data_IF_995890968957
#
_entry.id   IF_995890968957
#
_cell.length_a   1.000
_cell.length_b   1.000
_cell.length_c   1.000
_cell.angle_alpha   90.00
_cell.angle_beta   90.00
_cell.angle_gamma   90.00
#
_symmetry.space_group_name_H-M   'P 1'
#
loop_
_entity.id
_entity.type
_entity.pdbx_description
1 polymer ?
#
# COMPACT_ATOMS: atom_id res chain seq x y z
N UNK A 1 0.21 -1.30 -35.18
CA UNK A 1 0.83 -2.52 -34.41
C UNK A 1 0.61 -2.14 -33.19
N UNK A 2 -0.23 -3.32 -32.36
CA UNK A 2 -0.20 -3.14 -30.98
C UNK A 2 0.74 -3.51 -30.01
N UNK A 3 0.63 -3.50 -29.16
CA UNK A 3 2.02 -3.74 -27.95
C UNK A 3 2.49 -4.78 -27.72
N UNK A 4 1.68 -5.89 -28.21
CA UNK A 4 2.64 -7.06 -27.78
C UNK A 4 3.29 -7.16 -29.17
N UNK A 5 2.93 -6.82 -30.61
CA UNK A 5 3.36 -6.95 -31.66
C UNK A 5 4.98 -5.93 -31.65
N UNK A 6 4.48 -4.62 -31.30
CA UNK A 6 5.89 -4.19 -30.78
C UNK A 6 7.01 -4.65 -30.01
N UNK A 7 6.94 -5.39 -28.94
CA UNK A 7 7.08 -5.84 -27.59
C UNK A 7 8.18 -7.18 -28.34
N UNK A 8 7.78 -8.03 -28.86
CA UNK A 8 7.70 -8.64 -29.99
C UNK A 8 8.74 -8.10 -30.94
N UNK A 9 8.52 -7.57 -32.03
CA UNK A 9 9.43 -7.23 -32.84
C UNK A 9 10.54 -6.41 -32.02
N UNK A 10 10.83 -5.72 -31.14
CA UNK A 10 12.24 -5.54 -30.20
C UNK A 10 12.61 -6.64 -29.55
N UNK A 11 11.93 -7.41 -28.87
CA UNK A 11 12.67 -8.62 -28.38
C UNK A 11 13.56 -9.73 -29.65
N UNK A 12 13.01 -9.89 -30.70
CA UNK A 12 13.63 -10.34 -31.91
C UNK A 12 14.84 -10.22 -32.23
N UNK A 13 14.75 -8.29 -32.42
CA UNK A 13 16.04 -7.68 -32.85
C UNK A 13 17.52 -7.77 -31.29
N UNK A 14 16.91 -7.49 -30.12
CA UNK A 14 17.65 -7.45 -28.84
C UNK A 14 17.11 -8.26 -28.14
N UNK A 15 16.44 -9.05 -27.73
CA UNK A 15 16.60 -9.96 -26.34
C UNK A 15 16.82 -11.51 -26.87
N UNK A 16 16.71 -11.73 -27.88
CA UNK A 16 17.36 -13.11 -27.90
C UNK A 16 18.70 -13.99 -27.46
N UNK A 17 18.09 -15.12 -26.95
CA UNK A 17 17.31 -15.70 -27.11
C UNK A 17 15.92 -15.59 -25.90
N UNK A 18 15.30 -16.20 -26.03
CA UNK A 18 13.97 -16.01 -25.01
C UNK A 18 13.17 -16.69 -25.50
N UNK A 19 12.00 -16.66 -24.03
CA UNK A 19 10.53 -17.56 -24.03
C UNK A 19 9.42 -16.93 -23.91
N UNK A 20 8.43 -17.36 -23.95
CA UNK A 20 7.10 -16.59 -23.87
C UNK A 20 6.05 -17.58 -22.98
N UNK A 21 6.04 -17.40 -22.00
CA UNK A 21 5.62 -17.98 -20.77
C UNK A 21 3.74 -17.34 -20.77
N UNK A 22 2.59 -17.80 -20.65
CA UNK A 22 1.51 -16.80 -20.94
C UNK A 22 1.98 -15.11 -21.40
N UNK A 23 1.96 -14.27 -20.59
CA UNK A 23 1.66 -12.66 -21.08
C UNK A 23 3.32 -12.15 -20.97
N UNK A 24 4.29 -13.46 -20.21
CA UNK A 24 5.28 -12.81 -20.27
C UNK A 24 6.81 -13.29 -20.84
N UNK A 25 7.22 -12.49 -21.85
CA UNK A 25 8.15 -12.52 -22.29
C UNK A 25 9.76 -12.38 -21.16
N UNK A 26 10.49 -13.52 -21.68
CA UNK A 26 11.15 -14.00 -20.91
C UNK A 26 12.88 -14.37 -21.33
N UNK A 27 13.30 -13.22 -21.83
CA UNK A 27 15.29 -13.45 -22.29
C UNK A 27 16.14 -14.33 -21.39
N UNK A 28 17.24 -15.06 -21.87
CA UNK A 28 18.08 -15.55 -21.36
C UNK A 28 18.81 -14.54 -20.19
N UNK A 29 18.80 -13.38 -20.71
CA UNK A 29 19.93 -12.38 -20.18
C UNK A 29 19.13 -11.42 -19.39
N UNK A 30 19.22 -10.94 -18.50
CA UNK A 30 18.77 -9.35 -18.42
C UNK A 30 19.37 -8.40 -19.08
N UNK A 31 18.66 -7.86 -20.14
CA UNK A 31 19.46 -6.74 -21.38
C UNK A 31 20.03 -5.15 -20.23
N UNK A 32 19.68 -5.35 -19.56
CA UNK A 32 20.07 -3.96 -18.01
C UNK A 32 21.70 -4.55 -17.56
N UNK A 33 20.99 -5.34 -16.39
CA UNK A 33 22.19 -5.83 -15.63
C UNK A 33 23.00 -6.99 -16.55
N UNK A 34 23.13 -7.41 -17.39
CA UNK A 34 23.79 -8.41 -17.98
C UNK A 34 24.16 -9.61 -17.59
N UNK A 35 23.28 -10.18 -16.26
CA UNK A 35 23.22 -11.00 -15.41
C UNK A 35 22.95 -12.36 -16.37
N UNK A 36 22.81 -13.55 -15.73
CA UNK A 36 22.98 -14.46 -16.54
C UNK A 36 23.79 -15.97 -16.88
N UNK A 37 25.15 -15.82 -15.75
CA UNK A 37 26.42 -16.65 -15.25
C UNK A 37 25.36 -17.51 -14.51
N UNK A 38 25.71 -18.59 -14.29
CA UNK A 38 25.39 -19.45 -13.61
C UNK A 38 23.68 -19.67 -13.37
N UNK A 39 23.19 -19.55 -12.18
CA UNK A 39 22.04 -19.96 -11.81
C UNK A 39 20.96 -18.45 -11.60
N UNK A 40 21.45 -17.00 -12.61
CA UNK A 40 21.09 -16.07 -12.95
C UNK A 40 20.04 -16.05 -14.13
N UNK A 41 20.35 -16.58 -14.72
CA UNK A 41 19.76 -16.79 -16.23
C UNK A 41 18.03 -16.72 -16.01
N UNK A 42 17.53 -16.29 -16.86
CA UNK A 42 15.71 -15.77 -17.06
C UNK A 42 15.39 -14.88 -16.12
N UNK A 43 16.14 -14.28 -15.26
CA UNK A 43 15.19 -13.29 -13.92
C UNK A 43 15.10 -11.84 -14.80
N UNK A 44 14.74 -11.37 -16.03
CA UNK A 44 14.10 -10.63 -16.66
C UNK A 44 12.48 -10.70 -17.04
N UNK A 45 11.90 -10.06 -16.74
CA UNK A 45 10.46 -10.54 -17.28
C UNK A 45 10.08 -9.31 -18.13
N UNK A 46 9.17 -9.13 -19.30
CA UNK A 46 8.59 -8.41 -20.18
C UNK A 46 7.28 -8.74 -20.31
N UNK A 47 6.01 -7.65 -19.78
CA UNK A 47 4.71 -8.05 -20.22
C UNK A 47 4.42 -7.66 -21.41
N UNK A 48 3.82 -8.72 -21.89
CA UNK A 48 3.46 -8.16 -23.49
C UNK A 48 1.71 -7.61 -23.44
N UNK A 49 1.32 -7.52 -22.66
CA UNK A 49 0.07 -6.70 -22.60
C UNK A 49 0.14 -5.66 -21.83
N UNK A 50 0.83 -5.53 -20.82
CA UNK A 50 1.09 -4.30 -19.95
C UNK A 50 1.99 -3.49 -20.43
N UNK A 51 3.20 -4.32 -21.09
CA UNK A 51 4.58 -3.07 -21.31
C UNK A 51 5.21 -2.78 -20.30
N UNK A 52 5.24 -3.45 -19.39
CA UNK A 52 6.09 -3.34 -18.03
C UNK A 52 7.04 -4.59 -18.11
N UNK A 53 8.36 -3.98 -17.28
CA UNK A 53 9.23 -5.24 -16.95
C UNK A 53 9.90 -5.20 -15.46
N UNK A 54 10.49 -6.15 -14.89
CA UNK A 54 11.06 -6.53 -14.40
C UNK A 54 12.16 -7.19 -13.66
N UNK A 55 13.64 -7.08 -13.89
CA UNK A 55 14.38 -8.11 -12.94
C UNK A 55 14.29 -8.54 -11.75
N UNK A 56 14.09 -9.96 -11.42
CA UNK A 56 13.86 -10.23 -10.32
C UNK A 56 15.55 -10.82 -9.90
N UNK A 57 16.54 -10.24 -10.64
CA UNK A 57 17.61 -10.20 -9.53
C UNK A 57 18.14 -9.46 -8.22
N UNK A 58 18.48 -9.39 -7.20
CA UNK A 58 18.19 -8.48 -6.21
C UNK A 58 18.99 -7.66 -6.55
N UNK A 59 20.53 -7.86 -6.95
CA UNK A 59 21.40 -6.72 -7.40
C UNK A 59 20.95 -5.89 -8.47
N UNK A 60 20.42 -6.23 -9.12
CA UNK A 60 19.67 -5.03 -10.52
C UNK A 60 18.25 -4.54 -10.24
N UNK A 61 17.52 -5.33 -9.79
CA UNK A 61 16.02 -4.66 -9.20
C UNK A 61 15.73 -4.07 -10.90
N UNK A 62 16.10 -4.03 -11.71
CA UNK A 62 15.24 -2.52 -12.65
C UNK A 62 14.06 -2.89 -12.59
N UNK A 63 13.24 -2.31 -12.92
CA UNK A 63 11.38 -2.20 -13.41
C UNK A 63 11.65 -0.46 -14.05
N UNK A 64 10.37 -0.88 -15.43
CA UNK A 64 10.37 0.44 -15.96
C UNK A 64 9.01 0.03 -17.00
N UNK A 65 9.01 0.91 -18.19
CA UNK A 65 7.94 0.39 -19.02
C UNK A 65 8.83 0.22 -20.30
N UNK A 66 8.52 -0.56 -21.13
CA UNK A 66 8.54 -0.91 -22.31
C UNK A 66 9.27 0.45 -23.19
N UNK A 67 8.58 1.67 -23.23
CA UNK A 67 9.47 2.49 -23.64
C UNK A 67 10.17 2.88 -22.96
N UNK A 68 10.62 2.65 -22.06
CA UNK A 68 12.43 3.21 -20.68
C UNK A 68 13.06 2.22 -21.52
N UNK A 69 12.90 0.46 -22.11
CA UNK A 69 13.60 -0.15 -22.30
C UNK A 69 13.80 0.38 -23.72
N UNK A 70 13.12 0.18 -24.63
CA UNK A 70 13.41 0.67 -25.86
C UNK A 70 14.18 1.96 -26.10
N UNK A 71 14.19 3.00 -25.63
CA UNK A 71 14.78 3.91 -25.33
C UNK A 71 16.33 3.69 -25.36
N UNK A 72 16.76 2.91 -24.13
CA UNK A 72 18.20 2.26 -24.10
C UNK A 72 18.83 1.48 -24.94
N UNK A 73 17.97 1.14 -26.29
CA UNK A 73 18.51 0.65 -27.49
C UNK A 73 18.10 1.55 -28.37
N UNK A 74 17.70 2.67 -28.45
CA UNK A 74 18.20 4.13 -28.97
C UNK A 74 16.48 4.01 -29.41
N UNK A 75 15.79 2.86 -29.79
CA UNK A 75 14.24 3.20 -30.26
C UNK A 75 13.39 3.94 -29.92
N UNK A 76 12.72 3.84 -30.50
CA UNK A 76 11.35 5.18 -30.19
C UNK A 76 9.86 3.75 -30.38
N UNK A 77 9.64 4.08 -29.23
CA UNK A 77 8.24 2.63 -28.96
C UNK A 77 7.19 3.71 -29.57
N UNK A 78 6.86 3.92 -30.26
CA UNK A 78 5.04 4.47 -30.71
C UNK A 78 4.39 3.87 -29.80
N UNK A 79 3.98 3.80 -28.38
CA UNK A 79 2.92 3.21 -27.80
C UNK A 79 1.93 3.69 -28.41
N UNK A 80 0.80 3.20 -28.87
CA UNK A 80 -0.46 3.44 -29.20
C UNK A 80 -1.17 2.77 -27.91
N UNK A 81 -0.90 4.06 -26.69
CA UNK A 81 -1.72 3.84 -25.49
C UNK A 81 -2.75 2.91 -25.17
N UNK A 82 -3.27 1.60 -25.27
CA UNK A 82 -4.59 1.54 -25.26
C UNK A 82 -5.53 2.20 -24.57
N UNK A 83 -6.67 2.71 -24.78
CA UNK A 83 -7.46 3.62 -24.71
C UNK A 83 -7.58 3.21 -23.25
N UNK A 84 -6.83 4.23 -22.31
CA UNK A 84 -7.19 4.20 -20.78
C UNK A 84 -7.56 3.02 -19.78
N UNK A 85 -5.99 2.73 -19.27
CA UNK A 85 -6.31 1.53 -18.07
C UNK A 85 -7.89 1.74 -17.95
N UNK A 86 -8.43 -0.07 -18.19
CA UNK A 86 -9.79 0.03 -17.70
C UNK A 86 -9.90 0.01 -16.06
N UNK A 87 -10.52 1.23 -16.14
CA UNK A 87 -10.49 2.25 -14.63
C UNK A 87 -10.88 1.30 -13.73
N UNK A 88 -10.32 0.55 -13.13
CA UNK A 88 -11.19 -0.60 -12.22
C UNK A 88 -12.44 0.78 -11.67
N UNK A 89 -13.81 -0.38 -11.84
CA UNK A 89 -14.76 0.83 -11.06
C UNK A 89 -15.05 0.79 -9.56
N UNK A 90 -14.90 1.15 -9.19
CA UNK A 90 -14.61 1.30 -7.65
C UNK A 90 -16.41 1.41 -7.62
N UNK A 91 -16.97 0.56 -6.50
CA UNK A 91 -17.90 0.86 -5.37
C UNK A 91 -18.34 1.55 -3.95
N UNK A 92 -18.98 2.41 -4.34
CA UNK A 92 -19.09 3.13 -2.67
C UNK A 92 -19.71 1.88 -1.92
N UNK A 93 -18.74 1.63 -0.58
CA UNK A 93 -19.66 0.76 1.00
C UNK A 93 -20.83 0.89 1.07
N UNK A 94 -21.19 -0.13 0.71
CA UNK A 94 -22.89 -0.56 0.74
C UNK A 94 -23.19 -1.23 2.56
N UNK A 95 -22.26 -1.28 3.10
CA UNK A 95 -22.29 -1.67 4.58
C UNK A 95 -23.14 -0.67 5.80
N UNK A 96 -24.23 -0.86 6.59
CA UNK A 96 -24.79 -0.11 7.04
C UNK A 96 -24.09 0.10 8.08
N UNK A 97 -23.69 1.44 8.98
CA UNK A 97 -22.53 1.45 9.77
C UNK A 97 -23.96 2.05 11.03
N UNK A 98 -23.80 1.03 12.11
CA UNK A 98 -24.58 0.92 13.57
C UNK A 98 -23.30 1.29 14.93
N UNK A 99 -24.15 1.79 15.40
CA UNK A 99 -23.97 2.85 17.05
C UNK A 99 -22.61 1.43 17.36
N UNK A 100 -21.84 1.66 18.27
CA UNK A 100 -20.93 1.00 18.84
C UNK A 100 -21.57 -0.07 19.88
N UNK A 101 -21.18 -0.89 20.59
CA UNK A 101 -21.86 -2.41 21.06
C UNK A 101 -20.73 -2.13 22.07
N UNK A 102 -21.15 -1.99 23.41
CA UNK A 102 -20.19 -2.29 24.53
C UNK A 102 -19.23 -3.27 24.70
N UNK A 103 -19.18 -3.98 23.82
CA UNK A 103 -18.20 -5.09 23.29
C UNK A 103 -16.91 -4.37 22.72
N UNK A 104 -17.42 -3.83 21.65
CA UNK A 104 -16.42 -2.80 20.83
C UNK A 104 -16.06 -1.65 21.65
N UNK A 105 -17.05 -1.46 22.61
CA UNK A 105 -16.19 0.09 24.05
C UNK A 105 -15.03 -0.82 24.23
N UNK A 106 -15.21 -1.65 25.17
CA UNK A 106 -14.61 -2.53 26.11
C UNK A 106 -13.44 -3.11 25.03
N UNK A 107 -13.45 -3.33 24.05
CA UNK A 107 -12.18 -4.06 23.57
C UNK A 107 -10.87 -2.76 22.89
N UNK A 108 -11.41 -1.01 23.25
CA UNK A 108 -11.11 -0.29 22.73
C UNK A 108 -10.43 0.22 23.71
N UNK A 109 -11.07 0.18 24.97
CA UNK A 109 -11.02 0.74 26.71
C UNK A 109 -9.48 -0.11 27.15
N UNK A 110 -9.49 -1.43 26.52
CA UNK A 110 -8.07 -2.40 26.63
C UNK A 110 -6.91 -1.95 26.08
N UNK A 111 -7.48 -0.80 25.21
CA UNK A 111 -6.11 -0.15 24.50
C UNK A 111 -5.75 0.85 24.53
N UNK A 112 -6.33 1.47 25.72
CA UNK A 112 -6.26 2.79 25.94
C UNK A 112 -6.54 4.07 25.16
N UNK A 113 -7.89 3.76 24.52
CA UNK A 113 -8.57 4.64 23.21
C UNK A 113 -9.50 4.88 23.60
N UNK A 114 -9.81 6.16 23.68
CA UNK A 114 -11.29 6.47 24.62
C UNK A 114 -11.78 6.63 23.12
N UNK A 115 -13.37 6.91 24.35
CA UNK A 115 -14.91 7.18 22.94
C UNK A 115 -14.85 8.49 22.55
N UNK A 116 -14.32 9.03 22.52
CA UNK A 116 -13.83 10.67 22.08
C UNK A 116 -12.99 10.52 20.42
N UNK A 117 -11.46 9.57 20.72
CA UNK A 117 -10.87 9.67 19.63
C UNK A 117 -11.86 8.12 18.39
N UNK A 118 -12.48 7.18 19.09
CA UNK A 118 -13.53 6.73 18.33
C UNK A 118 -14.62 7.38 17.19
N UNK A 119 -15.12 8.27 17.70
CA UNK A 119 -16.47 9.26 17.54
C UNK A 119 -15.26 9.98 16.60
N UNK A 120 -14.25 10.39 16.93
CA UNK A 120 -13.49 11.39 16.01
C UNK A 120 -12.95 10.85 14.61
N UNK A 121 -12.40 9.77 14.77
CA UNK A 121 -12.20 8.47 13.85
C UNK A 121 -13.90 8.30 13.08
N UNK A 122 -14.81 8.42 13.85
CA UNK A 122 -16.49 7.85 13.02
C UNK A 122 -16.41 6.11 13.34
N UNK A 123 -15.68 5.39 14.52
CA UNK A 123 -15.58 4.06 14.21
C UNK A 123 -17.42 3.67 14.36
N UNK A 124 -17.29 2.32 13.95
CA UNK A 124 -19.08 1.80 13.90
C UNK A 124 -19.03 0.51 14.02
N UNK A 125 -19.95 0.06 14.03
CA UNK A 125 -20.75 -1.71 14.13
C UNK A 125 -21.35 -1.74 12.99
N UNK A 126 -20.70 -3.15 12.51
CA UNK A 126 -22.04 -3.71 11.46
C UNK A 126 -22.60 -4.49 12.43
N UNK A 127 -23.86 -5.38 11.19
CA UNK A 127 -25.48 -5.98 11.73
C UNK A 127 -24.90 -6.90 12.95
N UNK A 128 -23.30 -7.93 12.92
CA UNK A 128 -23.00 -8.22 13.49
C UNK A 128 -22.36 -8.27 14.53
N UNK A 129 -21.93 -7.35 14.79
CA UNK A 129 -21.10 -6.83 15.82
C UNK A 129 -19.95 -6.32 15.86
N UNK A 130 -19.34 -6.78 14.64
CA UNK A 130 -17.98 -6.36 14.19
C UNK A 130 -17.92 -5.22 13.82
N UNK A 131 -16.38 -4.54 14.27
CA UNK A 131 -15.71 -3.20 14.26
C UNK A 131 -15.88 -2.58 13.14
N UNK A 132 -16.28 -1.66 12.62
CA UNK A 132 -15.80 -1.11 11.49
C UNK A 132 -15.07 0.23 11.10
N UNK A 133 -14.45 0.56 10.36
CA UNK A 133 -13.24 1.11 10.31
C UNK A 133 -13.82 2.19 8.90
N UNK A 134 -14.16 3.00 8.81
CA UNK A 134 -15.11 3.62 7.59
C UNK A 134 -13.71 4.41 7.70
N UNK A 135 -13.55 4.90 5.98
CA UNK A 135 -12.62 5.58 5.41
C UNK A 135 -13.12 6.78 4.69
N UNK A 136 -13.14 8.07 5.21
CA UNK A 136 -13.90 8.88 4.31
C UNK A 136 -12.63 10.00 3.33
N UNK A 137 -13.52 10.60 2.45
CA UNK A 137 -12.57 11.56 1.73
C UNK A 137 -14.07 12.66 1.26
N UNK A 138 -13.43 13.79 1.39
CA UNK A 138 -14.40 14.81 1.60
C UNK A 138 -15.62 15.10 2.06
N UNK A 139 -15.70 14.11 2.93
CA UNK A 139 -17.06 13.70 3.93
C UNK A 139 -17.59 12.34 3.08
N UNK A 140 -17.12 12.11 1.95
CA UNK A 140 -17.41 10.83 1.61
C UNK A 140 -17.30 9.33 1.67
N UNK A 141 -18.00 8.46 2.27
CA UNK A 141 -17.55 6.95 2.84
C UNK A 141 -16.99 6.45 1.54
N UNK A 142 -15.75 6.10 1.51
CA UNK A 142 -14.75 5.43 0.31
C UNK A 142 -14.89 3.94 0.55
N UNK A 143 -14.14 3.44 1.46
CA UNK A 143 -13.70 2.74 1.96
C UNK A 143 -14.33 1.97 3.70
N UNK A 144 -14.27 0.83 3.64
CA UNK A 144 -14.60 0.17 4.74
C UNK A 144 -13.43 -0.99 5.17
N UNK A 145 -12.91 -0.65 6.60
CA UNK A 145 -12.39 -2.23 7.25
C UNK A 145 -12.52 -2.74 8.25
N UNK A 146 -12.85 -4.22 8.17
CA UNK A 146 -14.05 -4.74 9.51
C UNK A 146 -13.14 -5.42 10.34
N UNK A 147 -13.22 -5.50 11.71
CA UNK A 147 -12.08 -6.28 12.58
C UNK A 147 -13.19 -6.60 13.82
N UNK A 148 -12.92 -8.45 13.62
CA UNK A 148 -13.77 -8.85 14.82
C UNK A 148 -13.34 -8.30 15.96
N UNK A 149 -13.99 -8.11 17.12
CA UNK A 149 -14.08 -7.68 18.51
C UNK A 149 -13.28 -9.02 19.12
N UNK A 150 -12.76 -9.95 18.72
CA UNK A 150 -12.93 -11.26 19.79
C UNK A 150 -11.41 -11.94 19.03
N UNK A 151 -11.10 -12.60 18.87
CA UNK A 151 -10.10 -13.43 18.56
C UNK A 151 -10.63 -14.22 18.11
N UNK A 152 -10.14 -14.01 16.80
CA UNK A 152 -10.69 -15.17 15.78
C UNK A 152 -10.69 -16.85 16.31
N UNK A 153 -11.51 -17.75 15.66
CA UNK A 153 -11.11 -18.82 15.83
C UNK A 153 -11.48 -19.84 14.67
N UNK A 154 -10.76 -20.71 14.56
CA UNK A 154 -10.77 -21.71 13.54
C UNK A 154 -9.82 -20.86 12.06
N UNK A 155 -10.12 -21.06 11.17
CA UNK A 155 -10.67 -20.40 9.81
C UNK A 155 -10.88 -18.54 10.08
N UNK A 156 -11.54 -18.03 10.87
CA UNK A 156 -12.20 -17.15 10.91
C UNK A 156 -11.32 -15.84 10.36
N UNK A 157 -11.20 -15.27 9.56
CA UNK A 157 -10.86 -13.89 9.43
C UNK A 157 -10.80 -12.81 10.29
N UNK A 158 -9.32 -12.19 10.93
CA UNK A 158 -9.23 -11.14 12.10
C UNK A 158 -9.75 -9.67 11.44
N UNK A 159 -9.41 -9.77 10.07
CA UNK A 159 -10.06 -8.38 9.26
C UNK A 159 -9.95 -8.59 7.83
N UNK A 160 -10.74 -7.84 7.48
CA UNK A 160 -11.31 -8.05 5.94
C UNK A 160 -11.86 -6.96 5.76
N UNK A 161 -12.00 -6.72 4.30
CA UNK A 161 -12.46 -5.30 3.49
C UNK A 161 -13.79 -5.47 2.97
N UNK A 162 -14.50 -4.80 2.57
CA UNK A 162 -15.63 -5.22 1.44
C UNK A 162 -14.64 -4.69 0.12
N UNK A 163 -15.24 -5.72 -0.72
CA UNK A 163 -14.42 -5.95 -2.31
C UNK A 163 -14.96 -5.04 -2.88
N UNK A 164 -13.82 -4.42 -3.79
CA UNK A 164 -14.35 -3.46 -4.60
C UNK A 164 -14.35 -1.93 -4.47
N UNK A 165 -13.93 -1.67 -3.38
CA UNK A 165 -14.21 -0.36 -2.73
C UNK A 165 -12.48 0.22 -3.08
N UNK A 166 -12.69 1.57 -3.45
CA UNK A 166 -11.35 2.31 -3.28
C UNK A 166 -10.32 2.45 -1.94
N UNK A 167 -9.37 1.59 -2.27
CA UNK A 167 -8.09 2.03 -0.99
C UNK A 167 -7.71 3.37 -1.46
N UNK A 168 -7.97 3.69 0.44
CA UNK A 168 -7.52 5.09 0.67
C UNK A 168 -7.12 5.34 2.17
N UNK A 169 -6.45 6.29 2.65
CA UNK A 169 -5.90 6.38 3.78
C UNK A 169 -6.99 6.38 5.05
N UNK A 170 -7.31 6.00 5.63
CA UNK A 170 -7.87 6.16 7.28
C UNK A 170 -7.83 7.37 8.13
N UNK A 171 -8.62 8.22 8.67
CA UNK A 171 -8.52 9.50 8.75
C UNK A 171 -8.09 10.63 8.14
N UNK A 172 -7.86 10.44 6.76
CA UNK A 172 -8.18 11.47 6.16
C UNK A 172 -8.46 12.95 6.16
N UNK A 173 -9.80 12.77 6.85
CA UNK A 173 -10.71 14.33 6.25
C UNK A 173 -10.39 14.81 8.05
N UNK A 174 -9.56 14.15 8.51
CA UNK A 174 -9.22 15.05 10.09
C UNK A 174 -8.08 15.70 9.80
N UNK A 175 -6.96 15.58 8.89
CA UNK A 175 -5.86 16.08 8.70
C UNK A 175 -5.70 17.30 8.06
N UNK A 176 -4.88 18.28 8.69
CA UNK A 176 -4.72 19.63 8.17
C UNK A 176 -2.98 19.79 7.37
N UNK A 177 -3.55 20.27 6.08
CA UNK A 177 -1.97 20.61 5.37
C UNK A 177 -0.84 21.29 6.01
N UNK A 178 -0.74 22.15 6.60
CA UNK A 178 0.03 23.00 7.72
C UNK A 178 0.52 22.16 8.87
N UNK A 179 0.34 20.71 8.31
CA UNK A 179 1.37 20.02 9.76
C UNK A 179 1.58 19.06 9.10
N UNK A 180 2.87 18.09 9.43
CA UNK A 180 3.51 17.29 9.31
C UNK A 180 2.29 16.04 9.02
N UNK A 181 2.37 14.87 8.53
CA UNK A 181 1.67 13.95 8.12
C UNK A 181 2.54 12.73 8.78
N UNK A 182 1.41 11.75 9.82
CA UNK A 182 1.70 10.56 10.28
C UNK A 182 1.08 9.83 9.39
N UNK A 183 1.91 8.77 9.41
CA UNK A 183 1.47 7.70 8.43
C UNK A 183 1.82 6.39 9.24
N UNK A 184 1.13 5.59 9.71
CA UNK A 184 0.76 4.35 10.65
C UNK A 184 0.47 3.16 9.79
N UNK A 185 0.98 1.93 9.91
CA UNK A 185 0.37 0.69 9.79
C UNK A 185 -1.16 0.52 9.69
N UNK A 186 -1.48 0.44 10.94
CA UNK A 186 -2.69 -0.38 11.60
C UNK A 186 -3.59 1.19 11.64
N UNK A 187 -4.90 0.95 11.78
CA UNK A 187 -5.88 2.12 12.23
C UNK A 187 -5.78 2.04 13.97
N UNK A 188 -5.26 0.85 14.60
CA UNK A 188 -5.28 1.29 15.91
C UNK A 188 -4.37 1.86 16.22
N UNK A 189 -3.11 2.11 15.69
CA UNK A 189 -1.29 2.57 15.73
C UNK A 189 -2.51 4.28 15.38
N UNK A 190 -2.80 4.35 14.12
CA UNK A 190 -3.55 6.10 14.46
C UNK A 190 -4.33 6.44 15.12
N UNK A 191 -5.01 5.54 15.85
CA UNK A 191 -6.24 5.90 16.67
C UNK A 191 -5.17 6.25 18.31
N UNK A 192 -4.38 5.38 18.66
CA UNK A 192 -3.58 5.39 19.81
C UNK A 192 -2.59 6.48 19.36
N UNK A 193 -2.00 7.01 18.64
CA UNK A 193 -1.22 8.07 18.31
C UNK A 193 -1.89 9.29 18.71
N UNK A 194 -3.10 9.31 17.62
CA UNK A 194 -4.69 10.39 18.26
C UNK A 194 -4.77 10.69 19.77
N UNK A 195 -4.76 9.67 20.36
CA UNK A 195 -5.11 9.83 21.71
C UNK A 195 -3.83 10.31 22.83
N UNK A 196 -3.02 10.08 21.70
CA UNK A 196 -1.41 10.75 22.84
C UNK A 196 -1.40 12.15 22.03
N UNK A 197 -2.75 12.86 21.48
CA UNK A 197 -2.39 14.28 20.71
C UNK A 197 -1.76 14.31 19.44
N UNK A 198 -1.48 13.60 18.83
CA UNK A 198 -1.05 13.98 17.92
C UNK A 198 -2.37 13.92 16.61
N UNK A 199 -2.36 14.74 15.97
CA UNK A 199 -3.71 15.58 15.70
C UNK A 199 -3.87 15.07 14.14
N UNK A 200 -2.19 14.86 13.17
CA UNK A 200 -2.27 15.00 11.95
C UNK A 200 -1.94 13.35 11.15
N UNK A 201 -2.67 12.55 11.95
CA UNK A 201 -2.22 10.89 11.62
C UNK A 201 -3.43 10.02 10.76
N UNK A 202 -2.93 9.43 10.12
CA UNK A 202 -3.67 8.23 9.47
C UNK A 202 -2.77 6.69 9.21
N UNK A 203 -4.22 5.92 8.62
CA UNK A 203 -2.93 4.57 8.45
C UNK A 203 -3.21 4.25 7.16
N UNK A 204 -2.62 3.27 6.72
CA UNK A 204 -2.97 2.54 5.11
C UNK A 204 -3.77 1.34 5.38
N UNK A 205 -4.89 1.60 4.53
CA UNK A 205 -6.43 0.66 4.49
C UNK A 205 -5.94 -0.96 4.80
N UNK A 206 -4.98 -1.25 3.90
CA UNK A 206 -4.66 -2.98 3.80
C UNK A 206 -3.19 -2.86 4.18
N UNK A 207 -2.99 -3.62 5.06
CA UNK A 207 -1.42 -4.76 5.18
C UNK A 207 -0.54 -3.82 4.55
N UNK A 208 1.10 -4.43 5.20
CA UNK A 208 2.05 -3.63 4.14
C UNK A 208 2.85 -4.04 2.49
N UNK A 209 1.71 -5.05 2.32
CA UNK A 209 2.01 -5.64 1.25
C UNK A 209 1.21 -5.01 -0.13
N UNK A 210 0.11 -4.37 0.09
CA UNK A 210 -0.38 -3.26 -1.09
C UNK A 210 -0.55 -1.66 -0.94
N UNK A 211 0.29 -1.31 -1.28
CA UNK A 211 0.33 0.24 -1.71
C UNK A 211 -0.64 0.86 -3.05
N UNK A 212 -1.40 0.24 -3.43
CA UNK A 212 -2.51 0.86 -4.27
C UNK A 212 -3.01 2.34 -3.58
N UNK A 213 -3.35 2.43 -2.37
CA UNK A 213 -3.60 3.72 -1.97
C UNK A 213 -2.61 4.78 -2.22
N UNK A 214 -1.42 4.98 -2.17
CA UNK A 214 -0.28 5.45 -3.12
C UNK A 214 -1.25 6.21 -4.05
N UNK A 215 -1.37 5.37 -5.06
CA UNK A 215 -1.96 6.01 -6.41
C UNK A 215 -3.27 7.26 -6.47
N UNK A 216 -4.36 6.32 -5.04
CA UNK A 216 -5.37 6.64 -4.91
C UNK A 216 -5.19 7.95 -4.28
N UNK A 217 -4.26 8.43 -3.27
CA UNK A 217 -4.42 9.66 -2.18
C UNK A 217 -3.02 10.31 -2.82
N UNK A 218 -2.66 10.48 -4.04
CA UNK A 218 -1.31 11.07 -4.69
C UNK A 218 -1.84 12.55 -4.27
N UNK A 219 -2.32 13.19 -5.62
CA UNK A 219 -2.89 14.18 -5.13
C UNK A 219 -2.86 14.80 -3.97
N UNK A 220 -3.85 14.04 -2.60
CA UNK A 220 -3.67 14.66 -0.78
C UNK A 220 -2.48 14.43 -0.64
N UNK A 221 -1.61 13.71 -0.61
CA UNK A 221 -0.36 13.47 -0.31
C UNK A 221 0.70 14.88 -0.55
N UNK A 222 0.61 14.77 -1.83
CA UNK A 222 1.33 16.17 -2.55
C UNK A 222 0.97 17.44 -1.64
N UNK A 223 0.10 17.55 -1.35
CA UNK A 223 0.03 18.75 -0.46
C UNK A 223 0.70 19.06 1.06
N UNK A 224 0.93 18.01 1.84
CA UNK A 224 1.95 18.17 2.55
C UNK A 224 3.30 18.10 2.55
N UNK A 225 4.16 18.85 2.82
CA UNK A 225 5.50 19.59 2.97
C UNK A 225 6.61 18.30 3.67
N UNK A 226 5.93 17.77 4.28
CA UNK A 226 6.56 17.10 5.68
C UNK A 226 5.68 15.54 6.09
N UNK A 227 6.25 14.77 6.24
CA UNK A 227 5.37 12.95 6.32
C UNK A 227 6.26 11.79 7.19
N UNK A 228 5.76 11.87 8.13
CA UNK A 228 6.20 10.94 9.42
C UNK A 228 5.71 9.51 9.15
N UNK A 229 6.40 8.31 8.69
CA UNK A 229 6.18 7.10 8.95
C UNK A 229 6.46 6.49 10.14
N UNK A 230 5.29 6.02 10.72
CA UNK A 230 5.35 5.16 11.82
C UNK A 230 4.71 4.11 11.28
N UNK A 231 5.67 2.74 10.94
CA UNK A 231 5.61 1.34 10.66
C UNK A 231 5.50 0.85 11.87
N UNK A 232 4.77 -0.52 11.43
CA UNK A 232 5.16 -1.55 12.75
C UNK A 232 6.97 -2.07 12.68
N UNK A 233 7.51 -2.82 13.87
CA UNK A 233 8.70 -2.70 14.10
C UNK A 233 9.48 -4.01 13.79
N UNK A 234 8.40 -4.59 12.97
CA UNK A 234 8.40 -6.20 12.08
C UNK A 234 9.25 -6.02 10.41
N UNK A 235 10.13 -6.71 10.25
CA UNK A 235 10.22 -6.84 8.88
C UNK A 235 9.22 -6.38 8.05
N UNK A 236 8.57 -6.83 8.07
CA UNK A 236 7.11 -6.20 7.14
C UNK A 236 6.58 -5.11 6.92
N UNK A 237 6.97 -4.43 8.24
CA UNK A 237 6.50 -2.54 8.59
C UNK A 237 7.92 -2.05 8.06
N UNK A 238 8.87 -2.41 8.14
CA UNK A 238 10.05 -2.07 7.87
C UNK A 238 10.01 -2.44 6.12
N UNK A 239 9.79 -2.75 5.86
CA UNK A 239 9.26 -3.35 4.15
C UNK A 239 8.60 -1.90 3.48
N UNK A 240 7.78 -1.93 4.25
CA UNK A 240 6.49 -1.03 3.69
C UNK A 240 7.06 0.58 4.03
N UNK A 241 7.23 0.81 4.65
CA UNK A 241 8.32 1.82 4.94
C UNK A 241 9.05 2.04 4.09
N UNK A 242 10.32 1.42 3.94
CA UNK A 242 11.03 1.68 2.84
C UNK A 242 10.14 2.38 1.73
N UNK A 243 9.39 1.01 1.15
CA UNK A 243 8.62 1.32 -0.08
C UNK A 243 7.70 2.91 0.10
N UNK A 244 7.40 2.82 1.04
CA UNK A 244 6.84 4.20 0.59
C UNK A 244 7.43 5.59 0.51
N UNK A 245 8.45 5.50 1.45
CA UNK A 245 9.84 6.43 1.33
C UNK A 245 10.49 6.61 -0.19
N UNK A 246 10.60 5.16 -0.73
CA UNK A 246 10.79 5.95 -1.82
C UNK A 246 10.03 6.29 -2.83
N UNK A 247 8.47 5.90 -3.17
CA UNK A 247 7.66 6.52 -3.63
C UNK A 247 6.82 8.16 -3.52
N UNK A 248 7.26 8.72 -2.12
CA UNK A 248 6.71 9.25 -1.87
C UNK A 248 8.04 10.58 -1.69
N UNK A 249 9.04 10.53 -2.41
CA UNK A 249 10.74 11.40 -1.91
C UNK A 249 11.04 11.03 -0.53
N UNK A 250 12.42 10.73 -0.71
CA UNK A 250 12.64 10.97 0.60
C UNK A 250 13.34 12.17 0.87
N UNK A 251 13.40 13.35 0.78
CA UNK A 251 13.45 14.77 0.90
C UNK A 251 12.70 14.80 2.22
N UNK A 252 11.06 13.96 1.99
CA UNK A 252 10.03 14.91 2.81
C UNK A 252 9.45 13.66 3.87
N UNK A 253 10.18 12.61 3.76
CA UNK A 253 10.30 11.79 4.61
C UNK A 253 10.64 11.45 6.01
N UNK A 254 10.35 11.36 6.90
CA UNK A 254 10.61 10.75 7.58
C UNK A 254 10.47 9.21 8.78
N UNK A 255 11.35 8.72 8.94
CA UNK A 255 10.89 7.54 9.78
C UNK A 255 11.25 7.41 11.08
N UNK A 256 10.23 6.76 11.74
CA UNK A 256 10.87 6.58 13.67
C UNK A 256 10.97 5.01 13.18
N UNK A 257 12.70 5.31 14.13
CA UNK A 257 13.58 4.13 13.89
C UNK A 257 13.73 3.35 14.77
N UNK A 258 13.34 4.27 16.31
CA UNK A 258 13.57 3.75 17.57
C UNK A 258 12.19 3.64 18.35
N UNK A 259 11.80 2.46 18.73
CA UNK A 259 10.95 2.32 19.59
C UNK A 259 11.14 1.84 20.94
N UNK A 260 10.56 2.69 22.25
CA UNK A 260 10.15 2.40 23.49
C UNK A 260 10.70 1.23 23.81
N UNK A 261 11.18 0.73 25.01
CA UNK A 261 11.13 -0.90 25.46
C UNK A 261 9.70 -0.37 26.57
N UNK A 262 9.15 -1.60 26.57
CA UNK A 262 8.18 -2.22 27.08
C UNK A 262 9.01 -2.96 28.89
N UNK A 263 8.01 -3.25 29.43
CA UNK A 263 8.42 -3.43 30.83
C UNK A 263 8.90 -4.78 31.06
N UNK A 264 9.33 -5.66 29.89
CA UNK A 264 9.88 -6.73 29.64
C UNK A 264 11.16 -7.03 29.12
N UNK A 265 11.51 -5.00 28.69
CA UNK A 265 12.52 -5.16 28.26
C UNK A 265 12.81 -5.26 26.53
N UNK A 266 11.63 -5.67 25.91
CA UNK A 266 11.81 -6.06 24.59
C UNK A 266 10.93 -4.13 23.91
N UNK A 267 11.34 -3.96 23.00
CA UNK A 267 10.79 -3.06 22.08
C UNK A 267 9.53 -3.13 21.85
N UNK A 268 8.60 -1.97 21.69
CA UNK A 268 7.34 -1.78 21.08
C UNK A 268 6.94 -2.09 19.43
N UNK A 269 6.04 -3.07 19.53
CA UNK A 269 6.09 -3.70 18.26
C UNK A 269 5.43 -2.24 17.37
N UNK A 270 4.28 -1.16 18.37
CA UNK A 270 3.57 -0.98 17.66
C UNK A 270 3.40 0.41 17.93
N UNK A 271 2.71 1.40 17.35
CA UNK A 271 2.22 2.47 18.15
C UNK A 271 1.09 2.13 19.41
N UNK A 272 0.55 1.23 19.59
CA UNK A 272 -0.49 0.97 20.48
C UNK A 272 -0.09 0.47 21.89
N UNK A 273 1.64 0.02 21.66
CA UNK A 273 2.29 -0.76 22.47
C UNK A 273 2.89 0.76 23.27
N UNK A 274 3.16 1.74 23.09
CA UNK A 274 3.48 2.88 23.43
C UNK A 274 2.74 3.53 24.60
#
# INVERSE_FOLDING_TARGET
MNITQQITAFADRHLQPYTIRGDELIPERCPICHGGENNDRYTFALNLTAGVYVCKRGSCGARGRFEDLAGRFGERAELIRPAARISRQYSLPSVPLRPLTDAIVRYFDRRKISRDTLQAFRVSADDAGNIVFPFYRNAELTFVKFRAPRKPQGRERKEWQEPGARPILFGMDMCSFSQPLIITEGQIDAMSLYECGARNVVSVPCGCSNLDWIDHCWDWLERFQSIVLFGDSDEPGRKMVREVVRRLDEARCSVVEEYPLRPDGEPCKDANEI
#
